data_IF_390103686640
#
_entry.id   IF_390103686640
#
_cell.length_a   1.000
_cell.length_b   1.000
_cell.length_c   1.000
_cell.angle_alpha   90.00
_cell.angle_beta   90.00
_cell.angle_gamma   90.00
#
_symmetry.space_group_name_H-M   'P 1'
#
loop_
_entity.id
_entity.type
_entity.pdbx_description
1 polymer ?
#
# COMPACT_ATOMS: atom_id res chain seq x y z
N UNK A 1 22.39 25.55 -17.16
CA UNK A 1 22.17 25.17 -17.59
C UNK A 1 22.17 24.75 -16.85
N UNK A 2 21.85 24.67 -16.77
CA UNK A 2 21.17 24.14 -16.82
C UNK A 2 21.35 23.49 -16.61
N UNK A 3 21.31 22.91 -16.49
CA UNK A 3 21.18 22.59 -16.17
C UNK A 3 20.94 22.43 -16.51
N UNK A 4 21.11 21.95 -16.01
CA UNK A 4 20.76 21.91 -15.88
C UNK A 4 20.65 21.18 -15.77
N UNK A 5 20.26 20.95 -15.97
CA UNK A 5 19.74 20.98 -16.45
C UNK A 5 19.78 20.03 -15.64
N UNK A 6 19.45 19.84 -15.56
CA UNK A 6 18.93 19.24 -15.80
C UNK A 6 18.98 18.65 -15.66
N UNK A 7 18.85 18.74 -15.70
CA UNK A 7 18.15 17.78 -16.00
C UNK A 7 18.40 17.31 -15.53
N UNK A 8 18.42 17.00 -15.48
CA UNK A 8 18.25 16.19 -15.33
C UNK A 8 17.67 15.55 -14.59
N UNK A 9 18.23 15.46 -14.58
CA UNK A 9 17.57 15.79 -14.80
C UNK A 9 17.30 14.72 -13.74
N UNK A 10 16.95 14.50 -14.37
CA UNK A 10 16.76 14.01 -14.42
C UNK A 10 16.35 13.67 -14.23
N UNK A 11 16.28 13.01 -14.66
CA UNK A 11 16.70 12.29 -14.07
C UNK A 11 16.23 11.83 -14.11
N UNK A 12 17.13 11.70 -13.94
CA UNK A 12 17.16 11.05 -13.42
C UNK A 12 16.11 9.87 -13.37
N UNK A 13 15.48 9.91 -13.42
CA UNK A 13 14.42 8.90 -13.46
C UNK A 13 14.68 7.92 -14.28
N UNK A 14 15.06 8.02 -15.61
CA UNK A 14 15.44 7.07 -16.72
C UNK A 14 16.62 5.81 -16.01
N UNK A 15 17.55 6.50 -15.07
CA UNK A 15 18.48 5.63 -14.22
C UNK A 15 18.06 4.82 -13.42
N UNK A 16 16.81 4.95 -12.70
CA UNK A 16 16.66 4.15 -12.10
C UNK A 16 16.64 2.69 -12.57
N UNK A 17 16.89 1.84 -11.46
CA UNK A 17 17.06 0.01 -11.63
C UNK A 17 15.39 -0.04 -11.87
N UNK A 18 14.98 -0.79 -13.13
CA UNK A 18 14.22 -1.20 -13.66
C UNK A 18 12.70 -1.91 -12.17
N UNK A 19 12.14 -2.02 -12.54
CA UNK A 19 10.83 -2.28 -11.37
C UNK A 19 9.55 -3.32 -12.05
N UNK A 20 8.95 -3.93 -11.38
CA UNK A 20 7.85 -4.37 -11.38
C UNK A 20 6.75 -4.17 -10.73
N UNK A 21 5.48 -4.80 -11.43
CA UNK A 21 4.47 -4.33 -10.19
C UNK A 21 4.54 -5.92 -9.23
N UNK A 22 4.27 -5.80 -8.11
CA UNK A 22 3.78 -6.98 -7.19
C UNK A 22 2.73 -6.39 -7.13
N UNK A 23 2.14 -7.56 -5.78
CA UNK A 23 0.51 -7.37 -5.41
C UNK A 23 1.68 -7.12 -4.01
N UNK A 24 0.84 -6.30 -3.10
CA UNK A 24 1.37 -6.15 -1.77
C UNK A 24 0.97 -7.42 -0.71
N UNK A 25 -0.20 -8.27 -1.27
CA UNK A 25 -0.09 -9.88 -0.49
C UNK A 25 1.11 -10.93 -0.53
N UNK A 26 2.36 -10.72 -1.58
CA UNK A 26 3.33 -11.22 -1.90
C UNK A 26 4.73 -10.73 -0.94
N UNK A 27 4.09 -9.18 -0.24
CA UNK A 27 5.59 -8.42 0.31
C UNK A 27 5.01 -8.62 1.62
N UNK A 28 3.73 -8.53 2.25
CA UNK A 28 3.35 -8.32 3.28
C UNK A 28 1.91 -8.87 3.79
N UNK A 29 1.81 -8.89 5.23
CA UNK A 29 0.05 -9.19 5.29
C UNK A 29 -0.45 -8.31 5.91
N UNK A 30 -1.81 -8.17 6.02
CA UNK A 30 -2.49 -7.00 6.60
C UNK A 30 -3.60 -7.65 7.93
N UNK A 31 -3.64 -7.20 8.70
CA UNK A 31 -4.55 -7.08 9.85
C UNK A 31 -5.58 -5.77 9.72
N UNK A 32 -6.68 -6.02 9.77
CA UNK A 32 -8.04 -4.84 10.15
C UNK A 32 -8.51 -5.14 11.57
N UNK A 33 -9.15 -3.82 11.71
CA UNK A 33 -10.13 -3.60 12.85
C UNK A 33 -11.14 -2.37 12.39
N UNK A 34 -11.66 -2.31 13.09
CA UNK A 34 -12.84 -0.86 13.02
C UNK A 34 -13.14 -0.09 14.37
N UNK A 35 -13.45 0.77 14.05
CA UNK A 35 -14.06 1.45 15.04
C UNK A 35 -14.76 2.74 14.65
N UNK A 36 -15.86 2.46 14.76
CA UNK A 36 -16.96 3.94 14.23
C UNK A 36 -16.90 3.02 12.63
N UNK A 37 -17.06 4.48 12.06
CA UNK A 37 -16.62 4.77 10.65
C UNK A 37 -15.45 4.55 10.21
N UNK A 38 -14.68 4.20 10.73
CA UNK A 38 -13.18 4.12 10.54
C UNK A 38 -12.51 2.71 10.81
N UNK A 39 -11.78 1.75 9.54
CA UNK A 39 -11.29 0.99 9.60
C UNK A 39 -9.71 1.09 9.92
N UNK A 40 -9.16 0.48 10.59
CA UNK A 40 -8.08 0.50 10.63
C UNK A 40 -6.98 -0.87 9.81
N UNK A 41 -6.12 -0.33 9.44
CA UNK A 41 -5.61 -1.47 8.55
C UNK A 41 -4.05 -1.14 9.05
N UNK A 42 -3.41 -2.39 8.99
CA UNK A 42 -1.98 -2.60 9.65
C UNK A 42 -1.28 -3.77 8.52
N UNK A 43 -0.65 -2.82 7.97
CA UNK A 43 0.27 -3.46 6.78
C UNK A 43 1.71 -3.66 7.25
N UNK A 44 2.10 -5.23 7.19
CA UNK A 44 3.14 -5.67 7.92
C UNK A 44 4.00 -6.79 6.55
N UNK A 45 5.13 -5.91 6.97
CA UNK A 45 6.26 -6.69 6.02
C UNK A 45 6.42 -8.28 6.27
N UNK A 46 6.45 -9.04 5.02
CA UNK A 46 6.96 -10.16 5.38
C UNK A 46 7.97 -10.87 5.89
N UNK A 47 9.53 -9.49 5.45
CA UNK A 47 10.75 -10.03 5.44
C UNK A 47 10.90 -8.14 6.37
N UNK A 48 11.87 -8.39 7.15
CA UNK A 48 12.72 -7.08 7.23
C UNK A 48 12.81 -6.22 5.90
N UNK A 49 13.67 -7.20 5.04
CA UNK A 49 14.07 -6.26 4.04
C UNK A 49 12.65 -5.57 3.31
N UNK A 50 11.81 -5.94 3.06
CA UNK A 50 10.63 -5.10 2.56
C UNK A 50 9.96 -3.95 3.00
N UNK A 51 10.28 -3.86 4.05
CA UNK A 51 9.88 -2.84 4.49
C UNK A 51 10.32 -1.40 3.68
N UNK A 52 11.60 -1.00 3.68
CA UNK A 52 11.37 0.66 2.76
C UNK A 52 11.07 0.44 1.60
N UNK A 53 10.45 -0.55 1.29
CA UNK A 53 9.86 -0.96 0.05
C UNK A 53 8.45 -0.37 0.03
N UNK A 54 7.80 -0.56 0.98
CA UNK A 54 6.12 -0.59 1.49
C UNK A 54 6.52 1.55 2.21
N UNK A 55 7.67 1.26 2.55
CA UNK A 55 7.30 2.52 3.18
C UNK A 55 7.55 3.74 1.85
N UNK A 56 8.02 3.31 1.16
CA UNK A 56 8.36 4.18 -0.06
C UNK A 56 6.99 4.43 -0.95
N UNK A 57 6.99 3.00 -1.28
CA UNK A 57 5.75 2.79 -2.39
C UNK A 57 4.00 2.74 -1.81
N UNK A 58 4.18 2.36 -0.30
CA UNK A 58 2.66 2.74 -0.08
C UNK A 58 2.00 3.41 0.36
N UNK A 59 2.23 5.06 -0.42
CA UNK A 59 2.04 6.46 0.15
C UNK A 59 0.28 6.04 0.51
N UNK A 60 0.51 7.40 1.28
CA UNK A 60 -1.57 7.75 1.82
C UNK A 60 -2.22 7.83 0.39
N UNK A 61 -1.06 8.50 -0.59
CA UNK A 61 -1.93 8.92 -2.02
C UNK A 61 -2.34 7.59 -2.59
N UNK A 62 -1.32 6.78 -2.82
CA UNK A 62 -1.82 5.74 -3.63
C UNK A 62 -2.73 5.05 -2.81
N UNK A 63 -2.75 4.60 -1.66
CA UNK A 63 -3.68 3.70 -0.69
C UNK A 63 -5.05 4.27 -1.36
N UNK A 64 -5.03 5.87 -0.65
CA UNK A 64 -6.61 6.75 -1.17
C UNK A 64 -6.94 6.44 -2.33
N UNK A 65 -6.03 6.61 -3.67
CA UNK A 65 -6.87 6.18 -4.70
C UNK A 65 -7.14 4.53 -5.19
N UNK A 66 -6.78 3.78 -4.29
CA UNK A 66 -7.13 2.31 -4.35
C UNK A 66 -8.07 1.96 -3.81
N UNK A 67 -8.87 3.04 -2.79
CA UNK A 67 -9.76 2.90 -2.11
C UNK A 67 -10.84 4.39 -2.32
N UNK A 68 -10.72 4.79 -3.82
CA UNK A 68 -11.60 5.79 -3.97
C UNK A 68 -12.90 5.58 -4.40
N UNK A 69 -14.04 6.66 -3.40
CA UNK A 69 -15.42 6.37 -3.76
C UNK A 69 -15.59 5.36 -2.41
N UNK A 70 -14.69 4.83 -2.17
CA UNK A 70 -14.60 3.65 -0.61
C UNK A 70 -14.44 4.12 0.44
N UNK A 71 -13.70 5.23 0.39
CA UNK A 71 -13.15 6.18 1.90
C UNK A 71 -13.34 7.28 1.77
N UNK A 72 -13.23 8.03 2.76
CA UNK A 72 -13.22 9.37 2.98
C UNK A 72 -11.84 10.07 2.78
N UNK A 73 -11.24 9.62 3.63
CA UNK A 73 -9.54 10.22 3.90
C UNK A 73 -9.13 8.92 4.53
N UNK A 74 -7.60 9.10 3.96
CA UNK A 74 -6.63 8.13 5.05
C UNK A 74 -5.76 8.99 5.20
N UNK A 75 -5.59 8.72 6.68
CA UNK A 75 -4.13 8.62 7.40
C UNK A 75 -3.06 7.42 7.11
N UNK A 76 -1.70 8.03 7.12
CA UNK A 76 -0.76 6.49 7.33
C UNK A 76 0.21 6.94 8.22
N UNK A 77 0.56 5.79 9.07
CA UNK A 77 1.46 5.65 9.86
C UNK A 77 2.57 5.21 10.08
N UNK A 78 3.48 5.19 10.10
CA UNK A 78 5.18 4.28 9.98
C UNK A 78 4.83 3.91 11.87
N UNK A 79 5.39 2.35 11.04
CA UNK A 79 5.59 1.55 12.43
C UNK A 79 7.01 0.94 12.72
N UNK A 80 8.12 1.98 12.65
CA UNK A 80 9.41 0.89 12.03
C UNK A 80 9.87 -0.50 13.12
N UNK A 81 9.40 -0.31 14.32
CA UNK A 81 10.23 -1.01 14.93
C UNK A 81 9.20 -3.05 14.98
N UNK A 82 7.38 -2.46 13.98
CA UNK A 82 7.09 -3.74 13.44
C UNK A 82 7.42 -4.10 12.31
N UNK A 83 8.14 -3.29 11.42
CA UNK A 83 8.36 -2.94 10.03
C UNK A 83 6.79 -3.46 9.37
N UNK A 84 6.13 -2.29 9.75
CA UNK A 84 4.90 -2.08 9.78
C UNK A 84 4.54 -0.79 9.33
N UNK A 85 3.33 -0.84 8.68
CA UNK A 85 2.22 0.74 8.29
C UNK A 85 1.05 0.28 8.63
N UNK A 86 0.28 1.46 9.30
CA UNK A 86 -0.90 1.28 9.56
C UNK A 86 -1.58 2.34 9.22
N UNK A 87 -3.08 2.35 8.47
CA UNK A 87 -3.90 2.85 8.00
C UNK A 87 -5.27 3.46 8.61
N UNK A 88 -5.14 4.11 8.61
CA UNK A 88 -6.59 4.84 9.11
C UNK A 88 -7.53 5.41 7.69
N UNK A 89 -8.78 4.32 7.53
CA UNK A 89 -9.89 5.05 6.59
C UNK A 89 -10.59 5.11 7.02
N UNK A 90 -10.76 6.70 6.87
CA UNK A 90 -12.16 7.08 7.72
C UNK A 90 -12.93 7.09 6.85
N UNK A 91 -14.29 7.63 7.03
CA UNK A 91 -15.33 7.21 6.52
C UNK A 91 -15.99 5.75 5.85
N UNK A 92 -14.64 4.83 5.88
CA UNK A 92 -15.08 3.41 5.56
C UNK A 92 -16.51 2.64 5.63
N UNK A 93 -16.20 2.47 7.08
CA UNK A 93 -17.50 2.24 7.54
C UNK A 93 -19.10 3.15 7.64
N UNK A 94 -18.80 3.74 6.95
CA UNK A 94 -20.06 5.08 7.10
C UNK A 94 -21.18 4.21 6.18
N UNK A 95 -22.23 4.07 6.61
CA UNK A 95 -23.08 2.97 5.80
C UNK A 95 -23.34 3.25 4.31
N UNK A 96 -23.37 4.48 3.77
CA UNK A 96 -23.80 4.59 2.48
C UNK A 96 -24.05 3.37 2.18
N UNK A 97 -23.47 2.75 1.02
CA UNK A 97 -23.91 1.62 0.30
C UNK A 97 -23.72 0.66 0.96
N UNK A 98 -22.28 0.37 1.99
CA UNK A 98 -22.50 -0.65 2.78
C UNK A 98 -22.57 -1.07 3.48
N UNK A 99 -23.72 -1.27 3.30
CA UNK A 99 -24.61 -1.37 4.57
C UNK A 99 -24.73 -3.56 5.04
N UNK A 100 -24.43 -3.89 3.78
CA UNK A 100 -24.03 -5.21 3.80
C UNK A 100 -22.86 -5.56 4.61
N UNK A 101 -22.15 -4.60 4.35
CA UNK A 101 -20.66 -5.01 5.05
C UNK A 101 -20.55 -4.40 6.73
N UNK A 102 -21.70 -4.30 7.42
CA UNK A 102 -21.62 -3.61 9.04
C UNK A 102 -20.88 -4.90 9.37
N UNK A 103 -20.53 -6.01 9.18
CA UNK A 103 -20.04 -7.04 9.93
C UNK A 103 -19.23 -7.15 10.19
N UNK A 104 -18.47 -7.88 11.17
CA UNK A 104 -17.08 -8.07 11.01
C UNK A 104 -15.92 -8.67 9.87
N UNK A 105 -16.91 -8.55 8.48
CA UNK A 105 -16.51 -9.05 7.00
C UNK A 105 -15.90 -8.12 6.64
N UNK A 106 -16.07 -6.98 7.03
CA UNK A 106 -16.05 -5.48 6.31
C UNK A 106 -14.51 -5.19 6.80
N UNK A 107 -14.23 -5.30 8.08
CA UNK A 107 -12.78 -5.11 8.05
C UNK A 107 -12.01 -6.12 6.86
N UNK A 108 -12.26 -7.10 7.45
CA UNK A 108 -11.32 -7.92 6.38
C UNK A 108 -11.65 -7.66 4.43
N UNK A 109 -12.42 -7.31 4.23
CA UNK A 109 -12.87 -6.77 3.00
C UNK A 109 -11.60 -5.31 2.65
N UNK A 110 -11.47 -4.69 3.77
CA UNK A 110 -10.44 -3.49 3.42
C UNK A 110 -9.11 -3.98 3.77
N UNK A 111 -8.31 -5.05 4.07
CA UNK A 111 -7.15 -5.47 4.49
C UNK A 111 -7.09 -6.60 3.00
N UNK A 112 -8.04 -6.84 2.75
CA UNK A 112 -7.67 -7.97 1.48
C UNK A 112 -7.62 -7.10 0.25
N UNK A 113 -8.34 -6.31 0.48
CA UNK A 113 -8.77 -5.28 -0.96
C UNK A 113 -7.22 -4.38 -0.51
N UNK A 114 -6.63 -3.88 0.26
CA UNK A 114 -5.45 -3.46 0.31
C UNK A 114 -4.17 -4.12 0.20
N UNK A 115 -4.18 -5.73 -0.03
CA UNK A 115 -3.38 -6.34 -0.22
C UNK A 115 -3.27 -6.70 -1.82
N UNK A 116 -3.97 -6.30 -2.54
CA UNK A 116 -4.48 -6.44 -4.51
C UNK A 116 -3.56 -5.09 -4.45
N UNK A 117 -3.02 -4.31 -4.05
CA UNK A 117 -2.73 -3.04 -4.55
C UNK A 117 -1.13 -3.63 -5.24
N UNK A 118 -1.44 -3.31 -6.01
CA UNK A 118 0.05 -3.63 -6.61
C UNK A 118 1.33 -2.26 -6.76
N UNK A 119 2.55 -2.23 -5.85
CA UNK A 119 3.31 -1.29 -6.21
C UNK A 119 4.63 -1.87 -7.04
N UNK A 120 5.61 -1.22 -7.69
CA UNK A 120 6.81 -1.05 -8.02
C UNK A 120 7.57 -1.67 -7.13
N UNK A 121 8.29 -2.78 -7.59
CA UNK A 121 9.39 -3.30 -6.91
C UNK A 121 10.67 -3.58 -7.46
N UNK A 122 11.75 -3.20 -6.93
CA UNK A 122 13.29 -3.60 -7.75
C UNK A 122 12.90 -5.14 -8.62
N UNK A 123 13.39 -4.96 -9.64
CA UNK A 123 13.45 -5.91 -10.38
C UNK A 123 14.17 -6.98 -9.96
N UNK A 124 15.44 -6.98 -9.11
CA UNK A 124 16.22 -8.06 -8.34
C UNK A 124 15.17 -8.36 -7.26
N UNK A 125 14.37 -7.95 -6.60
CA UNK A 125 13.86 -8.34 -5.96
C UNK A 125 12.64 -8.95 -6.37
N UNK A 126 11.90 -8.81 -7.19
CA UNK A 126 10.65 -9.63 -7.88
C UNK A 126 11.07 -10.87 -8.22
N UNK A 127 12.49 -10.95 -8.80
CA UNK A 127 13.24 -12.28 -9.64
C UNK A 127 12.79 -13.44 -8.47
N UNK A 128 13.03 -12.90 -7.16
CA UNK A 128 13.28 -13.90 -6.16
C UNK A 128 11.89 -14.17 -5.34
N UNK A 129 11.21 -13.58 -5.85
CA UNK A 129 9.24 -14.00 -5.59
C UNK A 129 8.48 -15.53 -6.21
N UNK A 130 7.90 -15.53 -6.10
CA UNK A 130 7.04 -17.01 -6.22
C UNK A 130 7.19 -15.95 -8.16
N UNK A 131 6.78 -17.11 -9.95
CA UNK A 131 6.57 -16.50 -10.50
C UNK A 131 4.86 -15.49 -10.69
N UNK A 132 4.25 -15.91 -9.94
CA UNK A 132 2.68 -15.34 -9.91
C UNK A 132 2.62 -14.56 -8.93
N UNK A 133 4.17 -13.66 -8.01
CA UNK A 133 3.78 -12.67 -7.55
C UNK A 133 4.14 -11.42 -8.53
N UNK A 134 4.39 -12.02 -9.75
CA UNK A 134 4.20 -10.34 -10.94
C UNK A 134 3.03 -9.92 -11.20
N UNK A 135 2.85 -9.16 -11.19
CA UNK A 135 1.31 -8.05 -11.83
C UNK A 135 1.43 -8.44 -13.35
#
# INVERSE_FOLDING_TARGET
MPRRAGGRAHGRTSRRKPSRLVQLRWLAHARSGDKGDTANVGLIALEPEYYPILVREVTRQRVARHFRGMVKAVERFELPNLNALNFLLHGALDGGGTISLKTDAQGKVFSTALLRLAIPVPAALSRRLPVGARA
#
